data_IF_008568189781
#
_entry.id   IF_008568189781
#
_cell.length_a   1.000
_cell.length_b   1.000
_cell.length_c   1.000
_cell.angle_alpha   90.00
_cell.angle_beta   90.00
_cell.angle_gamma   90.00
#
_symmetry.space_group_name_H-M   'P 1'
#
loop_
_entity.id
_entity.type
_entity.pdbx_description
1 polymer ?
#
# COMPACT_ATOMS: atom_id res chain seq x y z
N UNK A 1 9.17 20.99 -5.74
CA UNK A 1 8.84 19.66 -6.65
C UNK A 1 7.50 20.01 -5.23
N UNK A 2 6.11 19.42 -6.09
CA UNK A 2 4.95 19.42 -4.88
C UNK A 2 4.97 17.83 -4.44
N UNK A 3 4.56 17.75 -3.22
CA UNK A 3 4.19 16.69 -2.36
C UNK A 3 3.03 15.39 -3.05
N UNK A 4 3.03 14.17 -2.91
CA UNK A 4 2.07 13.33 -3.77
C UNK A 4 0.75 13.82 -3.04
N UNK A 5 -0.54 13.84 -3.73
CA UNK A 5 -1.78 14.45 -3.27
C UNK A 5 -2.70 14.87 -4.55
N UNK A 6 -3.91 15.71 -3.81
CA UNK A 6 -4.84 16.15 -4.88
C UNK A 6 -4.24 17.62 -5.20
N UNK A 7 -4.41 17.74 -6.16
CA UNK A 7 -4.36 19.55 -6.32
C UNK A 7 -5.10 19.89 -7.40
N UNK A 8 -5.62 21.37 -7.36
CA UNK A 8 -6.34 21.99 -8.49
C UNK A 8 -5.30 22.89 -9.06
N UNK A 9 -5.21 22.76 -10.23
CA UNK A 9 -4.62 23.80 -11.61
C UNK A 9 -5.46 24.77 -11.80
N UNK A 10 -5.28 26.25 -11.88
CA UNK A 10 -6.68 26.89 -12.21
C UNK A 10 -5.61 27.66 -13.68
N UNK A 11 -6.03 27.90 -14.31
CA UNK A 11 -5.03 28.86 -15.44
C UNK A 11 -6.10 29.84 -16.41
N UNK A 12 -5.83 31.07 -15.89
CA UNK A 12 -6.32 32.83 -16.38
C UNK A 12 -5.35 33.04 -17.41
N UNK A 13 -6.05 33.61 -18.41
CA UNK A 13 -6.01 34.95 -19.17
C UNK A 13 -6.73 35.64 -19.75
N UNK A 14 -6.81 36.56 -19.96
CA UNK A 14 -7.33 37.81 -20.77
C UNK A 14 -7.78 37.75 -22.11
N UNK A 15 -9.18 37.22 -21.66
CA UNK A 15 -9.97 37.16 -23.02
C UNK A 15 -10.47 35.61 -23.42
N UNK A 16 -9.71 35.02 -22.63
CA UNK A 16 -10.35 33.56 -22.18
C UNK A 16 -11.39 33.17 -21.23
N UNK A 17 -12.27 31.56 -21.19
CA UNK A 17 -12.49 31.55 -19.96
C UNK A 17 -12.15 31.08 -19.01
N UNK A 18 -11.90 31.03 -17.45
CA UNK A 18 -10.78 30.70 -16.57
C UNK A 18 -11.46 28.92 -16.65
N UNK A 19 -10.18 28.21 -16.77
CA UNK A 19 -10.28 26.84 -16.64
C UNK A 19 -9.77 26.23 -15.38
N UNK A 20 -10.78 25.33 -14.55
CA UNK A 20 -10.44 25.16 -13.72
C UNK A 20 -10.17 23.56 -13.66
N UNK A 21 -8.72 22.85 -13.25
CA UNK A 21 -8.81 21.33 -13.29
C UNK A 21 -8.94 21.21 -11.79
N UNK A 22 -10.20 20.29 -11.30
CA UNK A 22 -9.63 19.81 -10.10
C UNK A 22 -9.38 18.00 -10.30
N UNK A 23 -8.49 17.87 -8.62
CA UNK A 23 -8.79 16.35 -8.47
C UNK A 23 -7.40 15.91 -9.44
N UNK A 24 -6.36 17.04 -9.66
CA UNK A 24 -5.08 16.58 -10.31
C UNK A 24 -4.81 15.68 -9.47
N UNK A 25 -4.58 14.16 -9.53
CA UNK A 25 -3.70 13.26 -8.33
C UNK A 25 -2.02 13.81 -9.11
N UNK A 26 -1.51 13.83 -8.04
CA UNK A 26 0.08 13.72 -8.44
C UNK A 26 0.52 13.03 -7.47
N UNK A 27 1.09 11.69 -8.14
CA UNK A 27 1.17 10.34 -7.63
C UNK A 27 3.39 10.67 -7.10
N UNK A 28 3.69 9.97 -6.60
CA UNK A 28 4.88 9.50 -5.89
C UNK A 28 6.19 9.48 -7.27
N UNK A 29 6.94 10.26 -7.50
CA UNK A 29 8.18 9.75 -9.02
C UNK A 29 7.13 9.93 -10.58
N UNK A 30 6.14 10.96 -10.51
CA UNK A 30 5.47 11.76 -12.12
C UNK A 30 5.70 12.90 -12.29
N UNK A 31 6.26 13.24 -12.98
CA UNK A 31 6.51 14.82 -13.69
C UNK A 31 4.87 14.86 -14.70
N UNK A 32 4.13 15.13 -14.04
CA UNK A 32 2.61 15.49 -14.70
C UNK A 32 2.61 16.92 -15.66
N UNK A 33 2.67 16.45 -16.91
CA UNK A 33 2.84 17.49 -17.68
C UNK A 33 0.67 17.66 -18.25
N UNK A 34 0.50 18.65 -17.80
CA UNK A 34 -0.71 19.28 -18.37
C UNK A 34 -1.08 20.02 -19.70
N UNK A 35 -1.72 19.87 -20.46
CA UNK A 35 -1.69 20.46 -21.93
C UNK A 35 -3.41 21.21 -21.55
N UNK A 36 -3.10 22.74 -21.17
CA UNK A 36 -4.64 23.45 -21.07
C UNK A 36 -4.73 24.44 -22.22
N UNK A 37 -5.57 23.63 -22.64
CA UNK A 37 -6.64 24.06 -23.69
C UNK A 37 -7.33 25.29 -23.26
N UNK A 38 -7.42 26.43 -23.38
CA UNK A 38 -8.56 27.75 -23.62
C UNK A 38 -9.59 27.69 -24.21
N UNK A 39 -10.32 28.23 -23.94
CA UNK A 39 -11.51 28.74 -24.52
C UNK A 39 -11.90 29.87 -24.75
N UNK A 40 -11.90 30.55 -26.30
CA UNK A 40 -12.19 32.03 -26.27
C UNK A 40 -13.80 31.85 -25.56
N UNK A 41 -13.53 32.96 -24.57
CA UNK A 41 -15.17 33.38 -23.96
C UNK A 41 -15.79 34.21 -24.75
N UNK A 42 -16.56 33.49 -25.15
CA UNK A 42 -17.79 34.02 -25.95
C UNK A 42 -19.49 33.90 -25.09
N UNK A 43 -19.90 35.01 -24.30
CA UNK A 43 -20.06 35.51 -23.41
C UNK A 43 -19.70 34.62 -21.75
N UNK A 44 -19.97 35.13 -20.79
CA UNK A 44 -19.80 34.99 -19.51
C UNK A 44 -20.94 34.17 -19.04
N UNK A 45 -20.96 32.79 -19.20
CA UNK A 45 -21.89 31.97 -18.11
C UNK A 45 -21.59 30.45 -17.59
N UNK A 46 -21.85 31.05 -16.06
CA UNK A 46 -20.84 29.72 -15.38
C UNK A 46 -21.90 28.63 -15.98
N UNK A 47 -21.28 27.74 -16.88
CA UNK A 47 -21.40 26.21 -16.46
C UNK A 47 -20.29 25.00 -15.86
N UNK A 48 -20.63 24.73 -14.85
CA UNK A 48 -19.46 23.51 -14.14
C UNK A 48 -20.25 22.72 -15.15
N UNK A 49 -19.36 21.92 -15.38
CA UNK A 49 -19.69 20.55 -16.67
C UNK A 49 -18.27 19.65 -16.43
N UNK A 50 -18.77 18.96 -15.28
CA UNK A 50 -17.43 17.62 -14.90
C UNK A 50 -17.99 16.80 -15.96
N UNK A 51 -16.87 16.31 -16.62
CA UNK A 51 -16.75 15.47 -17.24
C UNK A 51 -15.34 14.53 -17.04
N UNK A 52 -15.39 13.63 -16.23
CA UNK A 52 -14.15 12.68 -15.66
C UNK A 52 -13.68 11.54 -17.19
N UNK A 53 -12.66 12.16 -17.72
CA UNK A 53 -12.01 11.16 -18.50
C UNK A 53 -11.36 10.05 -17.96
N UNK A 54 -11.20 8.34 -18.19
CA UNK A 54 -10.37 7.93 -17.51
C UNK A 54 -8.86 8.38 -17.75
N UNK A 55 -7.58 9.09 -17.20
CA UNK A 55 -6.84 9.18 -17.43
C UNK A 55 -5.68 7.72 -17.86
N UNK A 56 -5.40 7.52 -18.81
CA UNK A 56 -4.40 6.34 -19.20
C UNK A 56 -2.98 6.88 -18.99
N UNK A 57 -2.33 6.23 -18.20
CA UNK A 57 -0.91 6.30 -18.01
C UNK A 57 -0.16 6.17 -19.63
N UNK A 58 0.57 7.19 -19.98
CA UNK A 58 1.03 6.85 -21.70
C UNK A 58 2.51 7.18 -21.90
N UNK A 59 2.86 7.44 -20.51
CA UNK A 59 4.31 7.80 -20.44
C UNK A 59 5.51 6.49 -19.79
N UNK A 60 5.05 5.91 -18.57
CA UNK A 60 5.84 4.65 -18.08
C UNK A 60 4.82 3.69 -18.78
N UNK A 61 6.63 3.08 -19.15
CA UNK A 61 6.63 1.13 -19.76
C UNK A 61 6.48 0.19 -18.18
N UNK A 62 6.36 1.03 -17.19
CA UNK A 62 6.96 0.17 -16.00
C UNK A 62 5.51 -0.50 -15.30
N UNK A 63 5.90 -1.73 -15.65
CA UNK A 63 4.57 -2.68 -15.29
C UNK A 63 4.39 -2.37 -13.79
N UNK A 64 3.47 -2.32 -13.81
CA UNK A 64 2.99 -2.31 -12.02
C UNK A 64 1.22 -1.60 -12.10
N UNK A 65 0.84 -2.07 -10.85
CA UNK A 65 -0.27 -1.14 -9.87
C UNK A 65 -0.54 -0.74 -8.55
N UNK A 66 -0.64 0.67 -8.94
CA UNK A 66 -1.63 1.61 -7.88
C UNK A 66 -2.47 0.71 -7.05
N UNK A 67 -2.62 0.46 -5.99
CA UNK A 67 -3.81 -0.21 -4.92
C UNK A 67 -3.72 1.36 -3.68
N UNK A 68 -5.09 2.01 -4.10
CA UNK A 68 -5.49 3.25 -3.35
C UNK A 68 -5.98 2.43 -2.20
N UNK A 69 -5.90 3.45 -0.89
CA UNK A 69 -6.75 3.02 0.27
C UNK A 69 -7.55 2.36 0.51
N UNK A 70 -8.52 2.67 -0.69
CA UNK A 70 -9.71 1.76 -0.49
C UNK A 70 -9.88 0.49 -0.55
N UNK A 71 -8.92 -0.14 -1.72
CA UNK A 71 -8.60 -1.25 -2.04
C UNK A 71 -7.77 -2.05 -0.52
N UNK A 72 -6.58 -1.11 -0.25
CA UNK A 72 -6.18 -2.01 1.03
C UNK A 72 -6.94 -2.23 2.10
N UNK A 73 -8.31 -1.22 2.52
CA UNK A 73 -8.97 -1.64 3.36
C UNK A 73 -9.84 -2.21 2.90
N UNK A 74 -10.85 -2.76 2.25
CA UNK A 74 -11.92 -3.12 1.28
C UNK A 74 -11.25 -4.45 1.30
N UNK A 75 -9.95 -5.35 0.87
CA UNK A 75 -10.00 -6.56 0.53
C UNK A 75 -9.79 -7.55 2.29
N UNK A 76 -10.53 -8.62 2.19
CA UNK A 76 -10.50 -9.42 2.82
C UNK A 76 -8.91 -10.04 3.00
N UNK A 77 -8.21 -9.70 4.27
CA UNK A 77 -7.03 -9.76 4.34
C UNK A 77 -6.80 -10.35 5.46
N UNK A 78 -6.90 -12.23 5.46
CA UNK A 78 -6.70 -13.15 6.44
C UNK A 78 -5.85 -12.91 7.74
N UNK A 79 -4.49 -11.83 7.49
CA UNK A 79 -3.98 -11.61 8.70
C UNK A 79 -3.25 -10.30 8.37
N UNK A 80 -3.98 -9.38 7.66
CA UNK A 80 -4.37 -8.15 7.76
C UNK A 80 -2.42 -7.78 7.22
N UNK A 81 -2.28 -8.73 6.23
CA UNK A 81 -0.93 -7.95 5.70
C UNK A 81 -1.00 -7.39 4.43
N UNK A 82 -0.87 -6.15 4.34
CA UNK A 82 -0.57 -5.39 2.78
C UNK A 82 -0.06 -6.70 1.76
N UNK A 83 1.22 -7.03 2.38
CA UNK A 83 2.25 -7.86 1.39
C UNK A 83 1.19 -8.41 0.66
N UNK A 84 -0.08 -9.31 1.06
CA UNK A 84 -0.57 -10.41 0.35
C UNK A 84 -1.55 -9.84 -1.12
N UNK A 85 -1.58 -8.67 -1.24
CA UNK A 85 -2.28 -7.25 -2.18
C UNK A 85 -1.49 -7.47 -3.35
N UNK A 86 0.07 -7.74 -2.75
CA UNK A 86 1.03 -7.67 -4.10
C UNK A 86 0.83 -8.70 -5.03
N UNK A 87 0.26 -9.99 -4.55
CA UNK A 87 -0.16 -10.83 -5.53
C UNK A 87 -1.31 -10.87 -6.87
N UNK A 88 -2.09 -9.60 -6.24
CA UNK A 88 -3.17 -9.21 -7.31
C UNK A 88 -2.32 -8.60 -8.77
N UNK A 89 -0.79 -8.22 -8.69
CA UNK A 89 -0.13 -7.77 -9.75
C UNK A 89 0.08 -8.96 -10.79
N UNK A 90 -0.02 -9.06 -11.72
CA UNK A 90 0.81 -9.91 -12.53
C UNK A 90 2.22 -10.12 -12.79
N UNK A 91 2.29 -11.53 -12.78
CA UNK A 91 3.53 -12.12 -12.38
C UNK A 91 4.76 -11.97 -11.12
N UNK A 92 4.01 -11.76 -10.31
CA UNK A 92 3.70 -11.87 -8.66
C UNK A 92 2.81 -13.28 -7.96
N UNK A 93 4.00 -13.97 -7.23
CA UNK A 93 3.28 -15.05 -6.52
C UNK A 93 3.90 -14.46 -5.29
N UNK A 94 2.78 -14.77 -3.96
CA UNK A 94 2.66 -14.28 -2.78
C UNK A 94 2.35 -15.39 -1.97
N UNK A 95 3.33 -15.62 -0.86
CA UNK A 95 2.57 -16.74 0.47
C UNK A 95 1.58 -15.82 1.15
N UNK A 96 0.95 -16.39 2.48
CA UNK A 96 -0.33 -16.28 3.12
C UNK A 96 0.92 -16.03 4.73
N UNK A 97 1.52 -14.85 5.00
CA UNK A 97 2.07 -14.98 5.86
C UNK A 97 1.65 -13.96 7.15
N UNK A 98 1.78 -14.72 8.11
CA UNK A 98 1.56 -13.56 9.47
C UNK A 98 2.25 -12.36 9.27
N UNK A 99 1.30 -11.38 9.84
CA UNK A 99 1.80 -10.16 9.63
C UNK A 99 3.52 -9.71 10.71
N UNK A 100 2.87 -10.61 11.71
CA UNK A 100 4.06 -10.47 13.21
C UNK A 100 5.50 -11.24 12.39
N UNK A 101 5.22 -12.39 11.66
CA UNK A 101 6.00 -13.22 11.74
C UNK A 101 6.99 -12.66 10.04
N UNK A 102 7.01 -11.22 9.55
CA UNK A 102 7.58 -10.93 8.70
C UNK A 102 8.17 -9.31 8.89
N UNK A 103 7.43 -9.03 10.45
CA UNK A 103 7.84 -7.55 10.90
C UNK A 103 9.36 -8.32 11.59
N UNK A 104 9.07 -9.48 11.99
CA UNK A 104 10.48 -10.22 13.57
C UNK A 104 11.17 -10.45 12.51
N UNK A 105 11.19 -10.43 10.94
CA UNK A 105 12.44 -11.43 10.36
C UNK A 105 12.15 -12.49 10.34
N UNK A 106 11.71 -13.32 11.04
CA UNK A 106 11.79 -14.85 10.74
C UNK A 106 10.95 -15.45 9.78
N UNK A 107 10.02 -14.71 8.93
CA UNK A 107 9.70 -15.14 7.85
C UNK A 107 9.87 -14.87 6.36
N UNK A 108 10.81 -13.52 6.73
CA UNK A 108 11.32 -12.56 5.63
C UNK A 108 12.01 -13.27 4.45
N UNK A 109 12.81 -14.07 4.50
CA UNK A 109 13.85 -15.03 4.31
C UNK A 109 13.45 -16.95 4.33
N UNK A 110 12.87 -17.10 2.89
CA UNK A 110 12.49 -18.68 2.55
C UNK A 110 13.77 -19.52 3.10
N UNK A 111 15.44 -18.48 2.93
CA UNK A 111 16.30 -19.27 3.28
C UNK A 111 16.29 -19.94 4.82
N UNK A 112 15.69 -19.25 5.61
CA UNK A 112 16.12 -19.54 7.46
C UNK A 112 14.21 -19.79 7.85
N UNK A 113 13.07 -19.44 7.16
CA UNK A 113 11.87 -19.86 7.81
C UNK A 113 11.49 -21.61 7.17
N UNK A 114 10.99 -22.81 7.77
CA UNK A 114 10.22 -23.10 6.79
C UNK A 114 9.47 -23.21 5.87
N UNK A 115 8.92 -22.71 5.35
CA UNK A 115 7.79 -21.87 4.79
C UNK A 115 8.20 -21.11 3.37
N UNK A 116 7.57 -21.07 2.35
CA UNK A 116 8.16 -20.64 0.90
C UNK A 116 7.22 -19.23 0.76
N UNK A 117 7.21 -18.88 2.01
CA UNK A 117 5.83 -17.28 2.35
C UNK A 117 6.13 -16.64 1.00
N UNK A 118 7.52 -16.36 0.88
CA UNK A 118 8.04 -15.21 0.35
C UNK A 118 6.98 -14.44 -0.94
N UNK A 119 7.68 -12.84 -1.08
CA UNK A 119 6.83 -12.38 -2.56
C UNK A 119 8.04 -12.64 -3.69
N UNK A 120 7.74 -13.66 -4.76
CA UNK A 120 8.39 -13.81 -5.80
C UNK A 120 7.83 -13.49 -7.36
N UNK A 121 8.69 -12.36 -8.23
CA UNK A 121 8.18 -11.88 -8.81
C UNK A 121 8.84 -12.48 -10.30
N UNK A 122 8.00 -12.63 -11.47
CA UNK A 122 8.49 -13.12 -12.32
C UNK A 122 9.79 -13.96 -11.99
N UNK A 123 10.16 -15.03 -10.96
CA UNK A 123 11.05 -16.21 -10.75
C UNK A 123 12.35 -15.89 -10.27
N UNK A 124 12.01 -14.26 -9.75
CA UNK A 124 13.41 -13.49 -8.73
C UNK A 124 12.88 -14.19 -7.31
N UNK A 125 14.30 -13.94 -6.58
CA UNK A 125 14.07 -14.78 -5.72
C UNK A 125 13.29 -13.88 -4.53
N UNK A 126 12.78 -14.17 -3.43
CA UNK A 126 12.06 -13.02 -3.15
C UNK A 126 12.74 -11.66 -2.01
N UNK A 127 13.85 -12.19 -1.74
CA UNK A 127 14.98 -11.45 -1.63
C UNK A 127 15.72 -9.76 -2.06
N UNK A 128 14.86 -10.67 -3.87
CA UNK A 128 15.49 -9.48 -4.88
C UNK A 128 14.16 -8.59 -5.04
N UNK A 129 13.09 -7.98 -3.86
CA UNK A 129 12.90 -7.57 -4.11
C UNK A 129 12.98 -6.14 -3.07
N UNK A 130 12.55 -4.98 -4.00
CA UNK A 130 12.83 -3.93 -3.15
C UNK A 130 11.63 -3.24 -2.41
N UNK A 131 11.58 -2.88 -1.02
CA UNK A 131 10.67 -2.29 -0.42
C UNK A 131 11.08 -0.91 0.11
N UNK A 132 10.11 0.14 0.15
CA UNK A 132 10.44 1.47 0.38
C UNK A 132 8.93 2.26 1.14
N UNK A 133 9.41 2.41 2.12
CA UNK A 133 8.52 3.36 2.76
C UNK A 133 8.28 4.92 2.98
N UNK A 134 7.47 5.23 2.82
CA UNK A 134 7.65 6.62 2.72
C UNK A 134 8.78 7.42 2.07
N UNK A 135 9.34 6.60 0.80
CA UNK A 135 10.47 6.97 -0.10
C UNK A 135 10.97 6.78 0.54
N UNK A 136 11.62 6.13 1.22
CA UNK A 136 12.98 5.27 2.34
C UNK A 136 12.68 4.01 1.95
N UNK A 137 14.44 3.61 1.67
CA UNK A 137 14.51 2.43 1.40
C UNK A 137 14.50 1.24 2.38
N UNK A 138 13.57 0.12 2.92
CA UNK A 138 14.01 -0.55 4.03
C UNK A 138 13.91 -1.94 4.17
N UNK A 139 14.48 -1.74 2.97
CA UNK A 139 14.78 -3.45 2.31
C UNK A 139 16.17 -4.10 3.14
N UNK A 140 15.85 -5.26 4.05
CA UNK A 140 16.77 -5.52 5.06
C UNK A 140 17.96 -6.16 3.81
N UNK A 141 18.99 -5.23 3.54
CA UNK A 141 20.06 -5.01 2.98
C UNK A 141 21.46 -6.74 3.49
N UNK A 142 20.85 -7.29 4.64
CA UNK A 142 21.87 -7.92 5.77
C UNK A 142 21.49 -9.50 4.67
N UNK A 143 20.43 -9.92 4.40
CA UNK A 143 20.45 -11.19 4.13
C UNK A 143 20.73 -12.67 4.88
N UNK A 144 21.13 -12.40 5.68
CA UNK A 144 21.70 -13.64 7.00
C UNK A 144 21.17 -13.94 8.09
N UNK A 145 19.80 -14.46 8.28
CA UNK A 145 19.75 -14.70 9.90
C UNK A 145 19.91 -14.28 11.06
N UNK A 146 20.80 -13.97 11.84
CA UNK A 146 21.25 -13.09 12.40
C UNK A 146 21.23 -11.53 12.92
N UNK A 147 20.95 -11.07 12.09
CA UNK A 147 21.05 -9.47 11.94
C UNK A 147 20.01 -8.96 10.80
N UNK A 148 19.06 -9.90 10.61
CA UNK A 148 17.90 -9.06 9.91
C UNK A 148 17.00 -7.89 11.04
N UNK A 149 16.70 -6.82 9.96
CA UNK A 149 15.22 -6.25 11.08
C UNK A 149 14.42 -6.12 10.53
N UNK A 150 14.10 -7.38 9.84
CA UNK A 150 12.72 -7.70 8.52
C UNK A 150 12.56 -6.55 7.80
N UNK A 151 11.10 -6.54 7.48
CA UNK A 151 11.05 -5.56 6.78
C UNK A 151 10.08 -4.86 7.32
N UNK A 152 9.47 -3.40 7.41
CA UNK A 152 7.81 -3.02 8.41
C UNK A 152 7.02 -3.33 7.49
N UNK A 153 6.18 -3.62 8.72
CA UNK A 153 4.80 -4.35 7.51
C UNK A 153 4.09 -3.42 8.75
N UNK A 154 3.55 -1.82 8.11
CA UNK A 154 2.13 -1.45 8.86
C UNK A 154 0.81 -1.53 8.35
N UNK A 155 0.08 -0.95 9.59
CA UNK A 155 -1.26 -1.77 9.62
C UNK A 155 -1.81 -1.32 8.18
N UNK A 156 -2.91 -2.09 7.57
CA UNK A 156 -3.33 -1.69 6.22
C UNK A 156 -4.23 -0.14 6.24
N UNK A 157 -4.71 -0.19 7.85
CA UNK A 157 -5.30 1.20 8.18
C UNK A 157 -4.33 2.39 8.22
N UNK A 158 -3.16 2.33 8.23
CA UNK A 158 -1.44 3.42 8.06
C UNK A 158 -1.60 3.26 6.76
N UNK A 159 -2.03 2.71 5.64
CA UNK A 159 -1.51 2.75 4.48
C UNK A 159 -2.56 3.81 3.60
N UNK A 160 -2.36 5.00 3.17
CA UNK A 160 -2.60 6.08 1.82
C UNK A 160 -2.39 5.06 0.64
N UNK A 161 -1.20 4.84 0.30
CA UNK A 161 -0.98 4.02 -0.88
C UNK A 161 -0.53 3.31 -0.73
N UNK A 162 -0.19 2.24 -1.77
CA UNK A 162 0.89 1.03 -2.40
C UNK A 162 0.74 0.98 -3.66
N UNK A 163 1.76 0.84 -4.27
CA UNK A 163 2.44 0.79 -5.41
C UNK A 163 3.66 -0.45 -5.77
N UNK A 164 2.59 -1.18 -6.46
CA UNK A 164 3.69 -2.34 -7.18
C UNK A 164 4.43 -2.01 -8.62
N UNK A 165 5.46 -2.21 -8.50
CA UNK A 165 5.99 -2.20 -10.08
C UNK A 165 6.92 -3.74 -9.96
N UNK A 166 6.51 -4.63 -11.14
CA UNK A 166 7.11 -5.69 -11.40
C UNK A 166 8.04 -5.94 -11.98
N UNK A 167 8.41 -5.06 -13.12
CA UNK A 167 9.54 -4.23 -14.55
C UNK A 167 9.54 -3.09 -14.97
N UNK A 168 10.34 -3.36 -15.86
CA UNK A 168 10.24 -1.64 -16.82
C UNK A 168 9.84 -0.10 -16.15
N UNK A 169 10.84 -0.41 -14.60
CA UNK A 169 10.81 0.72 -13.79
C UNK A 169 12.37 1.12 -14.09
N UNK A 170 12.47 2.54 -13.58
CA UNK A 170 13.43 3.28 -13.72
C UNK A 170 14.54 3.79 -12.93
N UNK A 171 16.15 3.16 -13.69
CA UNK A 171 17.63 2.62 -12.71
C UNK A 171 17.39 3.41 -11.28
N UNK A 172 16.73 4.65 -11.38
CA UNK A 172 16.67 5.26 -9.69
C UNK A 172 15.91 4.32 -9.19
N UNK A 173 15.41 3.10 -8.79
CA UNK A 173 15.27 1.93 -8.07
C UNK A 173 16.45 0.71 -8.17
N UNK A 174 17.38 1.05 -9.58
CA UNK A 174 18.12 -0.05 -9.19
C UNK A 174 18.87 -0.31 -7.91
N UNK A 175 18.66 -2.16 -8.10
CA UNK A 175 19.60 -2.95 -7.17
C UNK A 175 19.05 -4.36 -7.47
N UNK A 176 17.42 -4.46 -7.38
CA UNK A 176 16.92 -5.51 -7.21
C UNK A 176 16.27 -6.24 -8.58
N UNK A 177 16.10 -7.50 -8.53
CA UNK A 177 15.24 -8.01 -10.29
C UNK A 177 13.76 -8.27 -10.33
N UNK A 178 13.86 -8.35 -8.65
CA UNK A 178 12.25 -8.60 -8.38
C UNK A 178 11.57 -7.34 -8.72
N UNK A 179 10.51 -7.14 -7.64
CA UNK A 179 9.62 -5.61 -7.52
C UNK A 179 9.92 -4.76 -7.08
N UNK A 180 9.50 -3.24 -7.25
CA UNK A 180 10.20 -2.56 -6.18
C UNK A 180 8.15 -2.28 -5.83
N UNK A 181 8.22 -2.34 -4.10
CA UNK A 181 7.07 -1.97 -3.38
C UNK A 181 7.21 -0.96 -2.64
N UNK A 182 6.41 0.55 -3.16
CA UNK A 182 6.13 1.41 -2.30
C UNK A 182 5.07 1.60 -1.66
N UNK A 183 5.22 1.99 0.02
CA UNK A 183 4.47 2.13 0.59
C UNK A 183 4.14 3.49 1.42
N UNK A 184 2.78 3.97 1.09
CA UNK A 184 3.20 5.69 1.34
C UNK A 184 1.79 5.34 2.97
N UNK A 185 2.58 6.02 4.22
CA UNK A 185 1.55 6.20 5.02
C UNK A 185 0.71 7.20 5.46
N UNK A 186 -0.68 7.13 5.67
CA UNK A 186 -1.37 8.27 6.06
C UNK A 186 -0.78 9.56 6.66
N UNK A 187 -0.42 10.83 5.95
CA UNK A 187 -0.36 12.07 6.58
C UNK A 187 -1.48 12.58 7.90
N UNK A 188 -1.23 12.96 8.73
CA UNK A 188 -2.12 13.69 9.58
C UNK A 188 -3.11 14.72 8.88
N UNK A 189 -3.58 15.21 9.67
CA UNK A 189 -4.70 16.25 8.94
C UNK A 189 -5.05 17.54 10.01
N UNK A 190 -5.76 18.81 9.16
CA UNK A 190 -6.23 19.63 10.27
C UNK A 190 -7.52 19.37 10.91
N UNK A 191 -7.91 18.11 10.78
CA UNK A 191 -9.32 17.46 11.22
C UNK A 191 -8.72 16.55 12.17
N UNK A 192 -9.59 16.27 13.34
CA UNK A 192 -9.30 14.91 13.98
C UNK A 192 -10.16 14.01 13.06
N UNK A 193 -9.42 13.07 12.68
CA UNK A 193 -9.75 11.33 12.46
C UNK A 193 -9.14 10.68 12.92
N UNK A 194 -10.08 9.29 13.31
CA UNK A 194 -9.02 8.28 13.61
C UNK A 194 -10.17 6.72 13.41
N UNK A 195 -9.65 5.43 13.62
CA UNK A 195 -9.93 4.55 13.37
C UNK A 195 -10.10 3.51 14.50
N UNK A 196 -10.84 2.59 15.29
CA UNK A 196 -10.64 1.68 16.05
C UNK A 196 -10.68 0.19 15.15
N UNK A 197 -10.26 -0.83 15.47
CA UNK A 197 -11.07 -1.50 15.18
C UNK A 197 -10.26 -3.41 15.83
N UNK A 198 -10.95 -4.35 15.61
CA UNK A 198 -10.48 -5.52 15.92
C UNK A 198 -11.09 -6.54 15.45
N UNK A 199 -10.09 -7.63 15.32
CA UNK A 199 -10.36 -8.64 14.33
C UNK A 199 -9.73 -10.15 15.25
N UNK A 200 -11.13 -10.88 15.36
CA UNK A 200 -11.01 -11.99 15.85
C UNK A 200 -10.79 -13.59 14.50
N UNK A 201 -9.81 -14.50 14.91
CA UNK A 201 -9.26 -15.61 14.15
C UNK A 201 -9.91 -16.42 15.45
N UNK A 202 -10.49 -17.38 15.47
CA UNK A 202 -10.89 -19.03 16.12
C UNK A 202 -10.50 -20.13 15.42
N UNK A 203 -10.12 -21.33 16.36
CA UNK A 203 -10.90 -22.56 15.48
C UNK A 203 -12.47 -22.18 15.73
N UNK A 204 -13.19 -21.74 16.60
CA UNK A 204 -14.49 -22.16 16.68
C UNK A 204 -14.97 -21.88 15.61
N UNK A 205 -14.91 -20.48 14.78
CA UNK A 205 -15.61 -20.45 13.50
C UNK A 205 -14.79 -20.81 12.54
N UNK A 206 -13.48 -21.54 12.24
CA UNK A 206 -13.07 -21.77 10.86
C UNK A 206 -13.31 -23.31 10.80
N UNK A 207 -13.60 -23.72 9.49
CA UNK A 207 -13.73 -24.73 8.91
C UNK A 207 -12.37 -26.09 9.47
N UNK A 208 -12.33 -27.27 9.80
CA UNK A 208 -11.32 -27.90 9.61
C UNK A 208 -10.36 -28.67 8.30
N UNK A 209 -9.29 -28.64 8.45
CA UNK A 209 -9.13 -29.16 6.93
C UNK A 209 -9.33 -29.80 6.47
N UNK A 210 -9.19 -30.82 5.05
CA UNK A 210 -9.96 -31.82 4.88
C UNK A 210 -9.40 -33.16 5.14
N UNK A 211 -8.31 -33.35 4.60
CA UNK A 211 -7.13 -33.99 5.21
C UNK A 211 -7.51 -34.74 6.98
N UNK A 212 -7.44 -33.56 7.74
CA UNK A 212 -7.75 -33.54 9.41
C UNK A 212 -9.37 -34.17 9.06
N UNK A 213 -10.19 -33.97 8.78
CA UNK A 213 -11.62 -34.38 9.24
C UNK A 213 -11.73 -35.88 7.96
N UNK A 214 -10.97 -36.05 6.75
CA UNK A 214 -10.63 -37.69 6.42
C UNK A 214 -10.01 -38.75 7.78
N UNK A 215 -8.74 -37.96 8.74
CA UNK A 215 -8.12 -39.15 9.36
C UNK A 215 -8.65 -38.69 10.72
N UNK A 216 -10.31 -38.40 10.82
CA UNK A 216 -10.61 -38.83 11.73
C UNK A 216 -10.18 -36.96 13.19
N UNK A 217 -9.47 -36.65 12.98
CA UNK A 217 -7.99 -35.49 13.52
C UNK A 217 -8.89 -34.56 14.00
N UNK A 218 -8.77 -34.16 15.32
CA UNK A 218 -9.26 -33.11 16.00
C UNK A 218 -8.44 -31.54 15.23
N UNK A 219 -9.48 -30.59 14.73
CA UNK A 219 -9.26 -29.37 14.34
C UNK A 219 -7.72 -28.68 15.49
N UNK A 220 -6.43 -28.79 14.43
CA UNK A 220 -5.65 -27.42 15.89
C UNK A 220 -6.18 -26.62 16.55
N UNK A 221 -5.36 -26.15 17.55
CA UNK A 221 -6.16 -25.06 18.16
C UNK A 221 -4.98 -23.29 17.82
N UNK A 222 -6.63 -22.55 16.95
CA UNK A 222 -5.89 -21.29 16.50
C UNK A 222 -6.80 -20.12 17.38
N UNK A 223 -6.56 -19.20 17.80
CA UNK A 223 -7.04 -18.24 18.92
C UNK A 223 -6.41 -16.68 18.23
N UNK A 224 -6.76 -16.13 17.43
CA UNK A 224 -6.15 -14.82 17.46
C UNK A 224 -6.83 -13.88 17.11
N UNK A 225 -6.49 -12.74 17.95
CA UNK A 225 -6.66 -11.14 18.22
C UNK A 225 -5.99 -10.15 17.92
N UNK A 226 -6.53 -9.79 16.89
CA UNK A 226 -5.91 -8.17 16.30
C UNK A 226 -6.29 -7.06 16.36
N UNK A 227 -6.04 -6.21 17.40
CA UNK A 227 -6.53 -4.87 17.45
C UNK A 227 -5.60 -3.86 17.53
N UNK A 228 -6.38 -2.45 17.13
CA UNK A 228 -5.80 -1.41 17.61
C UNK A 228 -6.42 -0.39 16.99
N UNK A 229 -5.63 0.70 16.88
CA UNK A 229 -6.14 2.01 16.55
C UNK A 229 -5.39 3.28 15.71
N UNK A 230 -5.99 4.06 14.88
CA UNK A 230 -5.33 4.74 14.23
C UNK A 230 -5.91 6.36 14.49
N UNK A 231 -5.14 7.12 14.80
CA UNK A 231 -5.43 8.91 15.54
C UNK A 231 -4.42 10.00 14.46
N UNK A 232 -5.46 10.78 14.05
CA UNK A 232 -4.36 11.83 13.29
C UNK A 232 -5.27 13.22 13.69
N UNK A 233 -4.50 14.33 13.42
CA UNK A 233 -4.94 15.68 13.66
C UNK A 233 -3.86 16.96 14.13
N UNK A 234 -4.59 18.06 14.12
CA UNK A 234 -3.43 19.10 15.06
C UNK A 234 -3.29 18.99 15.91
N UNK A 235 -1.73 19.16 16.17
CA UNK A 235 -1.37 19.56 17.63
C UNK A 235 -1.46 21.28 17.45
N UNK A 236 -1.34 21.93 16.14
CA UNK A 236 -1.17 23.06 16.12
C UNK A 236 -2.18 23.24 14.84
N UNK A 237 -3.34 23.60 14.89
CA UNK A 237 -4.32 23.94 13.23
C UNK A 237 -2.93 24.58 12.14
N UNK A 238 -3.07 23.93 11.06
CA UNK A 238 -2.08 25.11 9.69
C UNK A 238 -0.34 24.72 9.93
N UNK A 239 -0.20 24.21 11.18
CA UNK A 239 1.15 24.69 11.41
C UNK A 239 1.93 23.13 12.67
N UNK A 240 1.72 22.21 12.92
CA UNK A 240 1.96 20.85 13.83
C UNK A 240 0.29 20.28 13.77
N UNK A 241 1.08 19.04 12.56
CA UNK A 241 0.13 17.80 12.61
C UNK A 241 0.58 16.46 12.84
N UNK A 242 -0.11 15.71 13.34
CA UNK A 242 0.25 13.98 14.43
C UNK A 242 -0.63 13.56 13.14
N UNK A 243 -0.01 12.09 13.43
CA UNK A 243 -1.03 10.87 12.94
C UNK A 243 0.12 9.76 13.49
N UNK A 244 -0.57 9.05 14.06
CA UNK A 244 -0.46 7.65 15.39
C UNK A 244 -0.70 6.70 14.75
N UNK A 245 -0.36 5.12 14.89
CA UNK A 245 -0.91 4.58 14.93
C UNK A 245 -0.51 3.02 15.64
N UNK A 246 -1.43 2.27 16.29
CA UNK A 246 -1.19 1.24 16.93
C UNK A 246 -2.12 -0.42 16.91
N UNK A 247 -1.12 -1.30 16.82
CA UNK A 247 -1.68 -2.75 16.40
C UNK A 247 -0.82 -3.42 16.93
N UNK A 248 -1.56 -4.43 18.05
CA UNK A 248 -1.21 -5.42 19.21
C UNK A 248 -1.89 -6.73 17.82
N UNK A 249 -1.01 -8.26 17.68
CA UNK A 249 -1.57 -9.31 17.75
C UNK A 249 -1.61 -10.28 19.05
N UNK A 250 -2.63 -10.85 19.18
CA UNK A 250 -2.22 -12.09 20.13
C UNK A 250 -2.60 -12.95 20.03
N UNK A 251 -1.89 -14.03 19.35
CA UNK A 251 -1.61 -15.57 19.13
C UNK A 251 -1.70 -16.37 19.58
N UNK A 252 -2.41 -17.52 19.99
CA UNK A 252 -2.17 -19.08 19.95
C UNK A 252 -2.18 -20.04 19.03
N UNK A 253 -1.34 -20.47 18.88
CA UNK A 253 -1.19 -21.46 17.41
C UNK A 253 -0.82 -23.21 18.28
N UNK A 254 -1.18 -24.20 17.93
CA UNK A 254 -1.01 -25.64 18.54
C UNK A 254 -1.04 -26.52 17.64
#
# INVERSE_FOLDING_TARGET
MLPPGTYQVRAERSAFEPLTLQAIHVTVTETLRLELHLQLATRIERAEVVSHAPMVETESSALGRVVSKGAVTSLPLVTRNFAQITGLSPGVVVGVFNAGELGLGETALPQIAKSNDGIYVHGARSYDNNFELDGISVSDVQGSSAGSGGIPIPNPDTIEEFKVQTGLYDAAFGRYAGANISVITKAGSNKYHGTVFEFLRNNVLNANEFFLNETHQQRPDLKQNQFGFTLGGPIKKEKLIFFGSYQGTRQING
#
